data_IF_359211646205
#
_entry.id   IF_359211646205
#
_cell.length_a   1.000
_cell.length_b   1.000
_cell.length_c   1.000
_cell.angle_alpha   90.00
_cell.angle_beta   90.00
_cell.angle_gamma   90.00
#
_symmetry.space_group_name_H-M   'P 1'
#
loop_
_entity.id
_entity.type
_entity.pdbx_description
1 polymer ?
#
# COMPACT_ATOMS: atom_id res chain seq x y z
N UNK A 1 4.19 11.30 -5.70
CA UNK A 1 4.85 10.30 -4.91
C UNK A 1 6.46 10.54 -4.70
N UNK A 2 6.71 11.84 -4.83
CA UNK A 2 7.71 12.82 -4.12
C UNK A 2 7.65 12.48 -2.70
N UNK A 3 7.00 12.15 -1.40
CA UNK A 3 6.78 11.56 -0.02
C UNK A 3 7.54 10.46 0.18
N UNK A 4 7.53 9.63 -0.94
CA UNK A 4 7.90 8.36 -1.06
C UNK A 4 9.20 8.07 -1.39
N UNK A 5 9.56 9.20 -2.19
CA UNK A 5 10.68 8.98 -2.81
C UNK A 5 11.87 10.09 -1.57
N UNK A 6 11.43 10.84 -1.27
CA UNK A 6 11.99 11.44 0.11
C UNK A 6 12.22 10.98 1.23
N UNK A 7 11.42 9.96 1.43
CA UNK A 7 11.70 9.18 2.60
C UNK A 7 12.73 7.86 2.15
N UNK A 8 12.73 7.00 0.94
CA UNK A 8 13.79 6.34 0.32
C UNK A 8 15.20 6.77 0.25
N UNK A 9 15.21 8.33 -0.15
CA UNK A 9 16.66 8.93 0.03
C UNK A 9 17.20 9.10 1.11
N UNK A 10 16.21 9.69 2.60
CA UNK A 10 16.41 9.31 3.93
C UNK A 10 16.99 7.83 4.08
N UNK A 11 16.26 6.99 4.32
CA UNK A 11 16.55 5.54 4.33
C UNK A 11 17.83 5.29 3.86
N UNK A 12 17.91 5.18 2.64
CA UNK A 12 19.37 4.83 1.83
C UNK A 12 20.40 5.54 2.37
N UNK A 13 20.35 6.87 3.13
CA UNK A 13 21.36 7.68 3.34
C UNK A 13 22.00 7.63 4.95
N UNK A 14 20.89 6.73 5.54
CA UNK A 14 20.92 6.22 6.86
C UNK A 14 20.62 7.02 8.17
N UNK A 15 19.81 8.25 7.27
CA UNK A 15 19.45 9.39 7.94
C UNK A 15 17.97 8.49 8.57
N UNK A 16 17.42 9.30 10.12
CA UNK A 16 16.01 9.28 10.60
C UNK A 16 14.97 9.90 9.50
N UNK A 17 13.99 9.38 8.98
CA UNK A 17 13.07 9.78 8.54
C UNK A 17 11.87 10.55 9.81
N UNK A 18 11.90 12.05 9.36
CA UNK A 18 11.48 12.36 10.78
C UNK A 18 10.70 13.97 9.40
N UNK A 19 9.79 14.65 9.71
CA UNK A 19 8.55 15.77 9.65
C UNK A 19 9.82 16.52 8.72
N UNK A 20 10.59 17.19 9.57
CA UNK A 20 11.21 18.10 9.00
C UNK A 20 12.41 17.88 7.95
N UNK A 21 13.17 16.45 8.01
CA UNK A 21 14.01 15.99 7.34
C UNK A 21 12.99 15.86 5.79
N UNK A 22 12.13 15.74 5.91
CA UNK A 22 11.23 15.06 4.36
C UNK A 22 10.98 16.29 3.99
N UNK A 23 10.48 17.54 4.73
CA UNK A 23 9.94 18.79 4.43
C UNK A 23 11.31 19.38 3.84
N UNK A 24 12.36 19.44 4.69
CA UNK A 24 13.65 20.01 3.91
C UNK A 24 13.87 19.31 2.32
N UNK A 25 13.48 18.47 2.14
CA UNK A 25 13.92 17.51 0.75
C UNK A 25 13.08 18.00 -0.11
N UNK A 26 11.56 17.79 -0.28
CA UNK A 26 10.69 18.47 -0.89
C UNK A 26 11.00 20.19 -1.32
N UNK A 27 11.24 20.86 -0.30
CA UNK A 27 11.25 22.23 -0.20
C UNK A 27 12.36 22.57 -1.05
N UNK A 28 13.69 21.90 -0.89
CA UNK A 28 14.54 21.69 -1.77
C UNK A 28 14.71 21.17 -3.33
N UNK A 29 13.55 20.52 -3.66
CA UNK A 29 13.18 19.90 -4.90
C UNK A 29 11.89 21.19 -5.50
N UNK A 30 11.80 21.92 -5.19
CA UNK A 30 10.85 23.06 -5.12
C UNK A 30 9.31 22.67 -4.67
N UNK A 31 9.48 22.08 -4.07
CA UNK A 31 7.64 21.25 -3.77
C UNK A 31 7.43 22.16 -2.16
N UNK A 32 6.12 22.60 -2.14
CA UNK A 32 5.45 22.70 -1.05
C UNK A 32 5.33 21.69 -0.09
N UNK A 33 5.73 21.49 1.19
CA UNK A 33 5.46 20.41 2.11
C UNK A 33 3.82 20.31 2.79
N UNK A 34 3.14 19.61 2.40
CA UNK A 34 1.84 19.27 3.21
C UNK A 34 2.47 18.65 4.60
N UNK A 35 2.05 19.36 5.27
CA UNK A 35 2.13 18.48 6.71
C UNK A 35 1.13 17.79 7.51
N UNK A 36 -0.05 17.41 6.69
CA UNK A 36 -0.55 16.07 7.21
C UNK A 36 -0.10 14.76 6.16
N UNK A 37 0.25 15.08 4.60
CA UNK A 37 0.59 14.15 4.42
C UNK A 37 1.91 13.47 4.96
N UNK A 38 2.93 14.18 5.33
CA UNK A 38 4.31 13.91 5.62
C UNK A 38 3.77 13.04 7.15
N UNK A 39 2.95 13.31 8.02
CA UNK A 39 2.79 12.91 9.18
C UNK A 39 2.10 11.77 9.01
N UNK A 40 1.03 11.60 8.20
CA UNK A 40 0.49 10.39 7.20
C UNK A 40 1.03 9.25 6.93
N UNK A 41 2.34 9.71 6.17
CA UNK A 41 3.45 8.92 5.46
C UNK A 41 4.83 8.38 6.83
N UNK A 42 4.76 8.77 7.92
CA UNK A 42 5.79 8.63 8.95
C UNK A 42 5.27 7.60 10.08
N UNK A 43 3.32 7.81 10.14
CA UNK A 43 2.73 6.89 10.76
C UNK A 43 2.40 5.78 10.07
N UNK A 44 2.38 5.73 8.63
CA UNK A 44 2.53 4.29 8.30
C UNK A 44 3.96 3.75 7.83
N UNK A 45 5.08 4.45 8.52
CA UNK A 45 6.29 3.37 8.19
C UNK A 45 6.84 3.53 9.62
N UNK A 46 5.93 3.66 10.36
CA UNK A 46 6.23 3.42 11.69
C UNK A 46 6.53 2.26 12.32
N UNK A 47 5.95 1.07 11.44
CA UNK A 47 6.06 -0.50 12.06
C UNK A 47 6.40 -0.94 10.83
N UNK A 48 7.35 -0.83 9.68
CA UNK A 48 7.27 -1.17 8.54
C UNK A 48 9.45 -0.94 8.90
N UNK A 49 9.42 -2.58 8.57
CA UNK A 49 10.99 -2.79 8.13
C UNK A 49 11.22 -2.32 6.36
N UNK A 50 11.97 -1.37 6.16
CA UNK A 50 11.76 -0.50 4.91
C UNK A 50 13.38 -1.89 4.21
N UNK A 51 13.71 -2.04 5.02
CA UNK A 51 15.20 -3.23 4.04
C UNK A 51 14.56 -4.31 3.73
N UNK A 52 13.55 -5.34 4.60
CA UNK A 52 12.86 -6.06 4.37
C UNK A 52 11.75 -6.04 3.24
N UNK A 53 10.68 -4.69 3.62
CA UNK A 53 9.81 -4.33 2.32
C UNK A 53 10.59 -4.20 0.74
N UNK A 54 12.08 -3.62 1.17
CA UNK A 54 12.94 -3.34 -0.49
C UNK A 54 13.57 -4.82 -0.89
N UNK A 55 13.72 -5.73 -0.24
CA UNK A 55 14.15 -6.97 -0.42
C UNK A 55 12.77 -7.61 -0.88
N UNK A 56 11.72 -8.11 -0.30
CA UNK A 56 10.78 -8.72 -1.04
C UNK A 56 9.85 -8.18 -2.26
N UNK A 57 10.35 -6.56 -2.57
CA UNK A 57 9.80 -5.60 -3.11
C UNK A 57 10.69 -6.60 -4.66
N UNK A 58 12.13 -6.57 -4.53
CA UNK A 58 13.11 -6.99 -5.38
C UNK A 58 12.86 -8.41 -6.31
N UNK A 59 12.44 -9.08 -5.23
CA UNK A 59 12.09 -10.50 -4.79
C UNK A 59 11.12 -11.16 -5.95
N UNK A 60 9.92 -9.92 -5.78
CA UNK A 60 8.35 -9.94 -6.66
C UNK A 60 8.86 -9.76 -7.88
N UNK A 61 9.75 -8.51 -7.74
CA UNK A 61 10.27 -8.00 -9.33
C UNK A 61 10.71 -9.26 -10.12
N UNK A 62 11.37 -9.97 -9.43
CA UNK A 62 12.49 -11.11 -10.19
C UNK A 62 11.49 -12.21 -10.65
N UNK A 63 10.78 -12.51 -9.66
CA UNK A 63 9.31 -13.78 -9.92
C UNK A 63 8.94 -13.04 -11.28
N UNK A 64 8.26 -11.95 -10.74
CA UNK A 64 7.44 -11.73 -12.23
C UNK A 64 8.35 -11.25 -13.72
N UNK A 65 9.42 -11.04 -13.86
CA UNK A 65 10.29 -11.03 -14.70
C UNK A 65 10.86 -12.56 -15.37
N UNK A 66 10.56 -13.89 -14.92
CA UNK A 66 11.00 -14.76 -15.04
C UNK A 66 10.47 -15.15 -16.83
N UNK A 67 10.47 -15.92 -17.67
CA UNK A 67 10.35 -15.94 -18.89
C UNK A 67 9.19 -17.50 -18.35
N UNK A 68 8.14 -17.44 -18.65
CA UNK A 68 7.17 -18.36 -18.91
C UNK A 68 7.44 -19.61 -19.73
N UNK A 69 9.02 -20.48 -19.55
CA UNK A 69 9.25 -21.08 -19.96
C UNK A 69 7.94 -22.50 -19.63
N UNK A 70 7.13 -22.70 -20.93
CA UNK A 70 6.02 -23.93 -21.04
C UNK A 70 7.00 -25.44 -20.94
N UNK A 71 6.32 -25.70 -19.98
CA UNK A 71 6.35 -27.22 -19.91
C UNK A 71 5.63 -27.69 -18.54
N UNK A 72 4.56 -29.07 -19.04
CA UNK A 72 2.84 -28.98 -18.71
C UNK A 72 3.04 -29.14 -17.49
N UNK A 73 1.19 -28.63 -18.00
CA UNK A 73 -0.13 -29.16 -16.37
C UNK A 73 0.24 -30.87 -16.39
N UNK A 74 0.78 -30.74 -14.96
CA UNK A 74 0.12 -31.82 -14.14
C UNK A 74 0.13 -31.91 -12.97
N UNK A 75 -0.77 -32.32 -12.25
CA UNK A 75 -0.91 -32.57 -10.64
C UNK A 75 -1.27 -31.36 -9.80
N UNK A 76 -2.31 -30.75 -10.08
CA UNK A 76 -3.47 -30.58 -9.19
C UNK A 76 -3.73 -31.79 -7.62
N UNK A 77 -3.30 -31.91 -6.99
CA UNK A 77 -5.27 -31.58 -6.35
C UNK A 77 -5.29 -31.26 -5.08
N UNK A 78 -6.43 -30.62 -5.14
CA UNK A 78 -7.57 -30.04 -3.94
C UNK A 78 -7.54 -29.33 -2.51
N UNK A 79 -7.89 -28.50 -2.31
CA UNK A 79 -9.35 -27.97 -2.77
C UNK A 79 -9.84 -27.08 -1.64
N UNK A 80 -10.14 -25.97 -2.15
CA UNK A 80 -11.02 -24.46 -1.27
C UNK A 80 -11.28 -23.56 -1.84
N UNK A 81 -12.49 -24.06 -3.04
CA UNK A 81 -13.17 -22.95 -3.62
C UNK A 81 -14.20 -22.61 -2.46
N UNK A 82 -14.08 -21.45 -1.66
CA UNK A 82 -15.05 -20.75 -0.68
C UNK A 82 -15.39 -19.84 -1.28
N UNK A 83 -17.15 -20.05 -2.15
CA UNK A 83 -17.22 -19.04 -2.51
C UNK A 83 -17.55 -17.71 -1.64
N UNK A 84 -17.93 -16.38 -2.25
CA UNK A 84 -18.09 -15.76 -1.76
C UNK A 84 -19.51 -15.23 -1.40
N UNK A 85 -19.92 -14.67 -0.13
CA UNK A 85 -21.13 -14.15 0.24
C UNK A 85 -21.21 -13.00 -0.83
N UNK A 86 -21.69 -12.44 -1.84
CA UNK A 86 -23.06 -11.70 -1.84
C UNK A 86 -24.09 -11.23 -1.07
N UNK A 87 -23.46 -10.15 -0.41
CA UNK A 87 -24.60 -9.61 0.36
C UNK A 87 -24.66 -8.12 -0.88
N UNK A 88 -26.19 -8.73 -1.18
CA UNK A 88 -26.78 -6.89 -1.94
C UNK A 88 -27.56 -6.17 -0.60
N UNK A 89 -26.66 -5.66 -0.11
CA UNK A 89 -27.12 -4.17 0.52
C UNK A 89 -28.60 -3.73 -0.02
N UNK A 90 -29.93 -4.55 0.82
CA UNK A 90 -31.06 -3.46 0.42
C UNK A 90 -31.77 -2.76 2.07
N UNK A 91 -31.23 -1.98 1.85
CA UNK A 91 -31.60 -1.03 3.28
C UNK A 91 -31.98 0.06 2.30
N UNK A 92 -32.99 0.68 3.27
CA UNK A 92 -34.08 1.75 3.02
C UNK A 92 -35.03 1.94 2.03
N UNK A 93 -36.20 0.96 2.61
CA UNK A 93 -37.43 1.94 2.37
C UNK A 93 -38.40 1.74 3.42
N UNK A 94 -38.53 1.42 4.87
CA UNK A 94 -39.03 1.46 5.79
C UNK A 94 -39.48 2.05 7.28
N UNK A 95 -38.51 3.51 6.87
CA UNK A 95 -38.90 4.05 8.02
C UNK A 95 -39.42 5.32 7.93
N UNK A 96 -40.03 5.70 6.55
CA UNK A 96 -40.98 6.59 6.52
C UNK A 96 -42.57 6.55 6.39
N UNK A 97 -43.14 4.96 6.54
CA UNK A 97 -44.19 4.51 6.34
C UNK A 97 -45.02 4.94 8.01
N UNK A 98 -44.48 4.93 9.06
CA UNK A 98 -44.35 5.13 10.35
C UNK A 98 -44.46 6.44 11.20
N UNK A 99 -44.24 7.54 10.01
CA UNK A 99 -44.09 8.66 10.65
C UNK A 99 -45.23 9.80 9.78
N UNK A 100 -46.55 9.21 9.00
CA UNK A 100 -47.32 9.67 8.80
C UNK A 100 -48.55 8.90 8.40
N UNK A 101 -49.09 8.09 9.17
CA UNK A 101 -49.90 7.05 9.87
C UNK A 101 -50.89 7.91 11.10
#
# INVERSE_FOLDING_TARGET
MEYLHASLILHSSGKKITEKAIGDILTAAGIEPDKNRIKGLIAALADVDIDEALKNATTMQAVAAAPAAGAPATAAPAAAATPEPEEEEEEEESGLSSLFG
#
